data_IF_160780146814
#
_entry.id   IF_160780146814
#
_cell.length_a   1.000
_cell.length_b   1.000
_cell.length_c   1.000
_cell.angle_alpha   90.00
_cell.angle_beta   90.00
_cell.angle_gamma   90.00
#
_symmetry.space_group_name_H-M   'P 1'
#
loop_
_entity.id
_entity.type
_entity.pdbx_description
1 polymer ?
#
# COMPACT_ATOMS: atom_id res chain seq x y z
N UNK A 1 -2.31 24.18 -43.37
CA UNK A 1 -0.79 24.64 -42.80
C UNK A 1 -0.68 25.50 -41.54
N UNK A 2 -1.27 25.08 -40.89
CA UNK A 2 -0.11 23.93 -40.08
C UNK A 2 0.58 24.65 -38.99
N UNK A 3 0.20 24.52 -37.82
CA UNK A 3 0.79 25.06 -36.53
C UNK A 3 -0.16 24.86 -35.40
N UNK A 4 -0.64 23.12 -35.92
CA UNK A 4 -1.22 22.34 -34.66
C UNK A 4 -0.30 21.50 -33.97
N UNK A 5 0.70 21.34 -33.29
CA UNK A 5 1.35 20.23 -33.45
C UNK A 5 2.41 20.56 -32.01
N UNK A 6 2.07 19.54 -30.59
CA UNK A 6 3.53 19.41 -29.47
C UNK A 6 3.28 20.69 -28.85
N UNK A 7 2.26 20.26 -27.92
CA UNK A 7 2.62 20.31 -26.31
C UNK A 7 1.49 19.68 -25.72
N UNK A 8 1.47 18.17 -25.42
CA UNK A 8 0.72 17.79 -24.63
C UNK A 8 1.28 17.83 -23.23
N UNK A 9 0.66 18.54 -22.38
CA UNK A 9 1.03 18.71 -21.15
C UNK A 9 -0.08 18.17 -20.66
N UNK A 10 0.72 16.67 -20.37
CA UNK A 10 -0.26 15.75 -19.20
C UNK A 10 0.01 16.44 -17.77
N UNK A 11 -1.24 17.14 -17.41
CA UNK A 11 -1.45 17.45 -16.44
C UNK A 11 -1.99 16.10 -15.11
N UNK A 12 -0.83 15.58 -14.89
CA UNK A 12 -0.60 15.28 -13.80
C UNK A 12 -0.83 15.84 -12.72
N UNK A 13 -1.93 16.15 -12.44
CA UNK A 13 -2.03 17.71 -11.35
C UNK A 13 -3.43 17.51 -10.82
N UNK A 14 -4.20 16.45 -10.07
CA UNK A 14 -5.06 16.27 -9.03
C UNK A 14 -5.80 15.14 -8.64
N UNK A 15 -5.69 14.36 -7.73
CA UNK A 15 -6.65 13.19 -7.21
C UNK A 15 -7.54 13.73 -7.14
N UNK A 16 -8.74 13.87 -8.40
CA UNK A 16 -10.08 14.20 -8.48
C UNK A 16 -10.96 13.85 -7.40
N UNK A 17 -12.05 14.79 -7.38
CA UNK A 17 -13.34 14.21 -6.39
C UNK A 17 -13.87 12.90 -7.11
N UNK A 18 -13.88 12.92 -8.22
CA UNK A 18 -14.27 11.73 -9.11
C UNK A 18 -13.09 10.22 -8.38
N UNK A 19 -12.26 10.15 -7.60
CA UNK A 19 -12.08 9.18 -7.32
C UNK A 19 -12.25 9.15 -5.64
N UNK A 20 -12.81 10.30 -5.62
CA UNK A 20 -13.71 9.72 -3.63
C UNK A 20 -15.25 8.81 -4.61
N UNK A 21 -15.78 9.45 -5.44
CA UNK A 21 -17.08 9.38 -5.88
C UNK A 21 -16.82 7.72 -6.23
N UNK A 22 -15.57 7.36 -6.95
CA UNK A 22 -15.78 5.92 -7.57
C UNK A 22 -15.44 5.26 -6.61
N UNK A 23 -14.41 5.54 -5.39
CA UNK A 23 -14.51 4.76 -4.14
C UNK A 23 -15.78 4.64 -3.55
N UNK A 24 -16.74 5.74 -3.27
CA UNK A 24 -18.05 5.30 -2.62
C UNK A 24 -19.38 4.75 -3.34
N UNK A 25 -19.15 5.04 -4.99
CA UNK A 25 -20.22 4.49 -5.63
C UNK A 25 -20.21 3.30 -6.43
N UNK A 26 -18.96 2.74 -6.22
CA UNK A 26 -19.28 1.46 -6.77
C UNK A 26 -19.46 0.40 -6.38
N UNK A 27 -20.27 -0.61 -6.53
CA UNK A 27 -20.34 -1.90 -5.63
C UNK A 27 -18.94 -2.27 -5.63
N UNK A 28 -19.87 -3.12 -4.00
CA UNK A 28 -18.31 -4.60 -4.23
C UNK A 28 -17.62 -4.93 -4.97
N UNK A 29 -17.18 -5.33 -5.98
CA UNK A 29 -16.22 -5.57 -7.10
C UNK A 29 -16.09 -7.27 -6.24
N UNK A 30 -15.83 -7.83 -7.02
CA UNK A 30 -15.44 -9.53 -6.51
C UNK A 30 -13.88 -8.66 -6.50
N UNK A 31 -13.75 -9.26 -5.41
CA UNK A 31 -12.02 -8.85 -4.99
C UNK A 31 -10.92 -9.25 -5.97
N UNK A 32 -10.45 -8.92 -6.84
CA UNK A 32 -9.22 -9.28 -7.74
C UNK A 32 -8.20 -9.77 -6.77
N UNK A 33 -8.11 -9.59 -5.75
CA UNK A 33 -6.77 -9.98 -5.25
C UNK A 33 -7.42 -10.67 -3.80
N UNK A 34 -6.95 -11.61 -3.10
CA UNK A 34 -7.39 -12.10 -2.23
C UNK A 34 -6.48 -11.51 -0.99
N UNK A 35 -6.50 -9.90 -0.80
CA UNK A 35 -6.18 -9.33 0.38
C UNK A 35 -6.55 -10.01 1.66
N UNK A 36 -7.40 -11.16 1.62
CA UNK A 36 -7.12 -11.65 3.76
C UNK A 36 -5.76 -12.50 3.55
N UNK A 37 -5.69 -13.45 2.26
CA UNK A 37 -4.67 -14.49 2.03
C UNK A 37 -3.24 -13.58 1.88
N UNK A 38 -3.08 -12.28 1.56
CA UNK A 38 -1.95 -11.44 1.04
C UNK A 38 -1.70 -10.78 2.99
N UNK A 39 -2.71 -10.61 3.69
CA UNK A 39 -2.44 -9.85 4.76
C UNK A 39 -1.88 -10.84 6.00
N UNK A 40 -2.72 -12.22 5.80
CA UNK A 40 -2.16 -13.15 6.89
C UNK A 40 -0.81 -13.34 6.13
N UNK A 41 0.01 -13.53 5.54
CA UNK A 41 1.77 -13.15 5.23
C UNK A 41 2.19 -12.11 6.41
N UNK A 42 1.77 -10.92 6.66
CA UNK A 42 2.12 -9.69 7.43
C UNK A 42 1.28 -10.00 8.89
N UNK A 43 0.70 -10.48 8.83
CA UNK A 43 -0.26 -10.81 10.41
C UNK A 43 0.70 -11.60 11.32
N UNK A 44 2.26 -12.36 11.01
CA UNK A 44 2.46 -12.84 11.95
C UNK A 44 3.95 -12.05 12.77
N UNK A 45 4.17 -11.13 11.71
CA UNK A 45 5.58 -10.36 12.47
C UNK A 45 5.39 -9.17 12.68
N UNK A 46 3.96 -8.25 12.71
CA UNK A 46 4.02 -7.21 13.47
C UNK A 46 4.62 -7.42 15.17
N UNK A 47 4.76 -6.45 15.45
CA UNK A 47 6.25 -6.25 16.81
C UNK A 47 4.82 -5.42 17.74
N UNK A 48 3.96 -4.44 16.66
CA UNK A 48 2.84 -3.63 17.47
C UNK A 48 2.40 -4.13 18.40
N UNK A 49 2.01 -3.75 20.17
CA UNK A 49 1.68 -4.12 20.76
C UNK A 49 0.62 -2.80 21.49
N UNK A 50 -0.91 -3.30 21.41
CA UNK A 50 -1.75 -2.76 22.32
C UNK A 50 -2.45 -3.50 23.44
N UNK A 51 -2.46 -2.66 24.57
CA UNK A 51 -2.91 -3.35 25.62
C UNK A 51 -4.08 -2.60 25.67
N UNK A 52 -5.43 -3.78 25.75
CA UNK A 52 -6.76 -3.79 25.97
C UNK A 52 -7.20 -4.19 27.49
N UNK A 53 -8.35 -3.31 28.11
CA UNK A 53 -8.28 -3.81 29.23
C UNK A 53 -9.75 -4.63 28.86
N UNK A 54 -10.04 -5.27 29.52
CA UNK A 54 -11.05 -6.89 29.76
C UNK A 54 -12.27 -6.49 30.79
N UNK A 55 -13.82 -5.82 30.45
CA UNK A 55 -14.28 -6.23 31.36
C UNK A 55 -14.75 -7.39 31.98
N UNK A 56 -14.75 -7.48 33.14
CA UNK A 56 -14.81 -9.33 33.73
C UNK A 56 -16.06 -8.80 34.55
N UNK A 57 -17.10 -9.46 35.14
CA UNK A 57 -17.63 -9.21 36.02
C UNK A 57 -17.20 -9.36 37.32
N UNK A 58 -17.01 -7.97 37.81
CA UNK A 58 -16.43 -7.98 39.06
C UNK A 58 -16.67 -9.15 40.35
N UNK A 59 -16.08 -9.63 41.01
CA UNK A 59 -15.90 -10.72 41.78
C UNK A 59 -16.51 -9.82 43.61
N UNK A 60 -18.12 -10.24 43.90
CA UNK A 60 -18.45 -9.61 45.08
C UNK A 60 -17.79 -9.75 46.11
N UNK A 61 -16.70 -10.92 46.09
CA UNK A 61 -15.66 -10.96 47.52
C UNK A 61 -14.24 -10.61 47.87
N UNK A 62 -13.64 -9.96 46.13
CA UNK A 62 -12.37 -9.79 46.51
C UNK A 62 -12.19 -8.26 45.84
N UNK A 63 -13.37 -7.76 45.60
CA UNK A 63 -13.33 -6.52 44.19
C UNK A 63 -12.48 -7.02 42.63
N UNK A 64 -12.51 -6.37 41.86
CA UNK A 64 -11.74 -7.49 40.80
C UNK A 64 -11.59 -6.00 39.88
N UNK A 65 -9.86 -5.99 39.41
CA UNK A 65 -9.39 -5.23 38.85
C UNK A 65 -9.41 -5.88 37.08
N UNK A 66 -10.24 -5.08 36.30
CA UNK A 66 -9.56 -5.09 34.87
C UNK A 66 -8.85 -6.04 34.51
N UNK A 67 -8.98 -6.99 33.92
CA UNK A 67 -7.51 -7.86 32.82
C UNK A 67 -6.96 -7.09 31.80
N UNK A 68 -5.65 -7.01 31.92
CA UNK A 68 -5.14 -6.52 30.93
C UNK A 68 -4.79 -7.52 29.55
N UNK A 69 -5.62 -7.83 28.53
CA UNK A 69 -5.05 -8.28 27.20
C UNK A 69 -4.64 -7.64 26.29
N UNK A 70 -3.08 -8.28 26.08
CA UNK A 70 -2.25 -8.08 25.16
C UNK A 70 -2.68 -8.33 24.03
N UNK A 71 -3.64 -7.13 22.90
CA UNK A 71 -3.34 -7.38 21.39
C UNK A 71 -1.88 -7.29 20.09
N UNK A 72 -1.92 -7.87 19.60
CA UNK A 72 -0.54 -7.72 18.32
C UNK A 72 -1.32 -6.52 17.03
N UNK A 73 -0.95 -5.13 17.43
CA UNK A 73 -1.64 -4.55 15.96
C UNK A 73 -0.79 -5.05 14.72
N UNK A 74 -1.55 -4.78 13.95
CA UNK A 74 -0.68 -5.11 12.41
C UNK A 74 -0.63 -3.94 12.14
N UNK A 75 1.31 -3.66 11.93
CA UNK A 75 1.59 -2.56 11.06
C UNK A 75 2.02 -2.77 9.95
N UNK A 76 1.52 -2.29 8.86
CA UNK A 76 1.88 -2.30 7.62
C UNK A 76 2.31 -0.86 6.79
N UNK A 77 3.60 -1.38 6.00
CA UNK A 77 4.07 -0.30 4.90
C UNK A 77 3.74 -0.27 3.53
N UNK A 78 3.14 0.67 3.10
CA UNK A 78 2.53 0.57 1.55
C UNK A 78 3.46 1.50 0.87
N UNK A 79 4.54 1.06 -0.25
CA UNK A 79 4.86 1.89 -0.65
C UNK A 79 3.92 2.45 -2.14
N UNK A 80 3.94 3.37 -2.83
CA UNK A 80 3.19 3.83 -3.82
C UNK A 80 4.34 4.63 -4.79
N UNK A 81 4.21 4.15 -5.93
CA UNK A 81 5.21 4.53 -6.97
C UNK A 81 4.40 5.83 -7.57
N UNK A 82 4.76 7.05 -7.88
CA UNK A 82 4.01 8.28 -8.22
C UNK A 82 4.59 8.64 -9.48
N UNK A 83 5.54 7.44 -10.02
CA UNK A 83 6.15 8.00 -11.66
C UNK A 83 4.57 7.92 -12.21
N UNK A 84 4.68 8.88 -13.70
CA UNK A 84 3.38 9.31 -14.10
C UNK A 84 2.66 7.93 -14.75
N UNK A 85 3.23 6.70 -14.85
CA UNK A 85 2.77 5.71 -15.79
C UNK A 85 1.84 4.53 -14.89
N UNK A 86 0.90 5.43 -13.67
CA UNK A 86 0.48 4.31 -13.11
C UNK A 86 -1.19 5.31 -13.63
N UNK A 87 -2.02 4.32 -14.06
CA UNK A 87 -3.69 4.95 -13.90
C UNK A 87 -4.58 4.97 -13.55
N UNK A 88 -5.58 6.15 -13.26
CA UNK A 88 -6.13 6.31 -12.01
C UNK A 88 -6.96 5.77 -11.08
N UNK A 89 -7.44 4.68 -12.18
CA UNK A 89 -8.37 3.01 -11.86
C UNK A 89 -7.95 2.43 -11.37
N UNK A 90 -6.97 1.87 -11.71
CA UNK A 90 -5.53 1.03 -10.89
C UNK A 90 -5.72 1.80 -9.35
N UNK A 91 -5.17 2.34 -9.61
CA UNK A 91 -4.78 3.47 -8.06
C UNK A 91 -6.07 3.55 -7.38
N UNK A 92 -7.24 3.58 -7.92
CA UNK A 92 -8.84 3.90 -6.92
C UNK A 92 -9.02 2.01 -6.48
N UNK A 93 -9.13 1.36 -7.25
CA UNK A 93 -9.02 -0.18 -7.27
C UNK A 93 -7.87 -0.69 -6.00
N UNK A 94 -6.46 -0.38 -5.69
CA UNK A 94 -5.89 -0.36 -4.78
C UNK A 94 -5.99 0.37 -3.41
N UNK A 95 -6.95 1.66 -3.57
CA UNK A 95 -6.93 2.70 -2.28
C UNK A 95 -8.28 1.70 -1.65
N UNK A 96 -9.18 1.18 -2.51
CA UNK A 96 -10.49 0.58 -2.02
C UNK A 96 -10.13 -0.41 -1.23
N UNK A 97 -8.90 -1.37 -1.72
CA UNK A 97 -8.74 -2.53 -1.10
C UNK A 97 -7.54 -1.91 0.00
N UNK A 98 -6.88 -1.20 0.36
CA UNK A 98 -6.38 -0.16 1.66
C UNK A 98 -6.81 -0.18 2.86
N UNK A 99 -8.34 0.39 1.75
CA UNK A 99 -9.39 0.86 3.13
C UNK A 99 -10.13 -0.55 3.49
N UNK A 100 -10.10 -1.28 3.15
CA UNK A 100 -11.06 -2.48 4.05
C UNK A 100 -9.34 -2.92 5.06
N UNK A 101 -8.44 -2.99 4.64
CA UNK A 101 -7.36 -3.45 5.62
C UNK A 101 -7.22 -2.40 6.85
N UNK A 102 -7.17 -0.94 6.25
CA UNK A 102 -7.12 -0.23 7.18
C UNK A 102 -8.83 0.08 8.25
N UNK A 103 -9.92 -0.76 7.63
CA UNK A 103 -10.86 -0.94 8.38
C UNK A 103 -11.09 -2.23 9.43
N UNK A 104 -9.84 -3.53 9.57
CA UNK A 104 -10.07 -4.36 10.47
C UNK A 104 -8.68 -3.79 11.43
N UNK A 105 -8.51 -2.57 12.02
CA UNK A 105 -7.67 -1.86 12.81
C UNK A 105 -6.01 -1.98 12.43
N UNK A 106 -5.81 -2.54 11.45
CA UNK A 106 -4.55 -2.26 10.87
C UNK A 106 -3.62 -1.27 11.13
N UNK A 107 -2.75 -0.81 11.55
CA UNK A 107 -1.87 0.92 11.45
C UNK A 107 -1.13 0.71 10.00
N UNK A 108 -1.55 1.60 8.98
CA UNK A 108 -1.20 1.65 7.85
C UNK A 108 -0.23 2.72 7.62
N UNK A 109 1.38 2.86 7.40
CA UNK A 109 2.13 3.55 6.89
C UNK A 109 2.74 4.00 5.22
N UNK A 110 1.59 5.30 4.62
CA UNK A 110 1.83 4.99 3.57
C UNK A 110 3.06 5.70 3.02
N UNK A 111 4.13 4.99 2.10
CA UNK A 111 5.34 5.98 1.82
C UNK A 111 4.99 6.22 0.16
N UNK A 112 5.22 7.54 -0.09
CA UNK A 112 5.23 8.11 -1.78
C UNK A 112 6.54 7.99 -2.24
N UNK A 113 7.22 7.27 -3.47
CA UNK A 113 8.51 7.54 -3.70
C UNK A 113 8.39 7.48 -5.21
N UNK A 114 9.46 7.69 -5.85
CA UNK A 114 9.88 8.11 -7.22
C UNK A 114 11.60 7.76 -7.50
N UNK A 115 12.43 8.69 -7.59
CA UNK A 115 13.59 8.44 -7.61
C UNK A 115 14.28 8.71 -6.20
N UNK A 116 13.51 9.11 -5.36
CA UNK A 116 13.48 9.52 -3.74
C UNK A 116 12.13 9.45 -2.77
N UNK A 117 12.20 9.46 -1.57
CA UNK A 117 10.65 9.55 -0.81
C UNK A 117 10.20 10.81 -1.38
N UNK A 118 9.18 10.83 -1.29
CA UNK A 118 8.76 12.47 -1.74
C UNK A 118 7.83 12.55 -0.19
N UNK A 119 6.87 11.09 0.53
CA UNK A 119 6.12 11.40 1.31
C UNK A 119 6.05 10.60 2.12
N UNK A 120 5.77 10.72 3.64
CA UNK A 120 5.38 9.39 4.77
C UNK A 120 4.40 10.03 5.47
N UNK A 121 3.31 9.39 5.68
CA UNK A 121 2.05 8.99 6.26
C UNK A 121 1.59 8.05 6.84
N UNK A 122 0.76 8.80 7.94
CA UNK A 122 -0.50 7.45 8.22
C UNK A 122 -1.90 7.37 7.45
N UNK A 123 -2.26 6.19 7.03
CA UNK A 123 -3.39 5.95 6.28
C UNK A 123 -4.42 6.27 7.42
N UNK A 124 -5.33 7.44 6.87
CA UNK A 124 -6.56 7.64 8.36
C UNK A 124 -7.63 7.59 7.09
N UNK A 125 -7.75 6.09 5.82
CA UNK A 125 -9.30 5.86 5.57
C UNK A 125 -9.27 6.71 4.07
N UNK A 126 -8.24 7.99 4.12
CA UNK A 126 -8.06 8.62 2.60
C UNK A 126 -7.43 8.75 2.01
N UNK A 127 -6.95 8.68 0.48
CA UNK A 127 -5.70 9.17 0.01
C UNK A 127 -5.61 10.32 0.38
N UNK A 128 -4.25 10.91 0.25
CA UNK A 128 -3.44 12.48 0.55
C UNK A 128 -3.80 13.10 -1.07
N UNK A 129 -4.23 14.08 -0.93
CA UNK A 129 -4.95 14.77 -2.75
C UNK A 129 -3.46 15.41 -3.70
N UNK A 130 -2.46 14.95 -3.09
CA UNK A 130 -1.41 15.48 -3.95
C UNK A 130 -0.12 13.92 -3.99
N UNK A 131 -0.24 13.45 -5.09
CA UNK A 131 0.99 13.25 -5.46
C UNK A 131 1.84 13.77 -6.38
N UNK A 132 2.63 13.85 -5.89
CA UNK A 132 3.80 14.67 -6.96
C UNK A 132 4.92 13.57 -7.24
N UNK A 133 5.13 13.48 -8.62
CA UNK A 133 5.60 12.53 -9.27
C UNK A 133 6.44 13.64 -10.95
N UNK A 134 7.55 12.58 -11.37
CA UNK A 134 8.06 13.50 -12.48
C UNK A 134 9.94 12.51 -12.64
N UNK A 135 10.55 12.09 -11.64
CA UNK A 135 11.76 12.41 -12.00
C UNK A 135 11.99 10.63 -11.94
N UNK A 136 12.12 9.09 -12.99
CA UNK A 136 12.44 8.27 -12.77
C UNK A 136 12.22 7.34 -11.80
N UNK A 137 11.79 6.29 -11.97
CA UNK A 137 11.79 5.12 -10.60
C UNK A 137 12.91 4.42 -9.67
N UNK A 138 12.90 4.63 -8.98
CA UNK A 138 13.70 3.99 -7.60
C UNK A 138 13.17 3.32 -7.00
N UNK A 139 13.73 2.00 -6.83
CA UNK A 139 12.86 0.91 -5.57
C UNK A 139 13.98 1.12 -4.23
N UNK A 140 15.10 1.50 -3.98
CA UNK A 140 15.92 1.39 -3.05
C UNK A 140 15.92 2.47 -1.92
N UNK A 141 15.06 3.48 -2.22
CA UNK A 141 14.81 4.43 -0.98
C UNK A 141 13.79 4.11 0.00
N UNK A 142 12.84 3.05 -0.78
CA UNK A 142 11.69 2.80 -0.33
C UNK A 142 11.90 1.56 0.14
N UNK A 143 12.85 0.26 -0.30
CA UNK A 143 13.86 -0.92 0.68
C UNK A 143 14.54 -0.43 1.98
N UNK A 144 15.55 0.43 2.04
CA UNK A 144 16.11 1.50 3.01
C UNK A 144 15.41 1.86 4.03
N UNK A 145 13.94 2.85 4.09
CA UNK A 145 13.37 2.90 4.20
C UNK A 145 12.37 1.61 5.25
N UNK A 146 11.98 1.21 4.31
CA UNK A 146 11.36 -0.33 5.37
C UNK A 146 12.23 -1.34 5.88
N UNK A 147 13.54 -1.30 5.55
CA UNK A 147 14.33 -1.65 6.46
C UNK A 147 14.65 -0.64 7.97
N UNK A 148 14.51 -0.02 8.37
CA UNK A 148 15.03 0.70 9.07
C UNK A 148 13.56 0.52 10.13
N UNK A 149 12.28 0.18 9.58
CA UNK A 149 11.23 0.05 10.12
C UNK A 149 10.93 -1.40 10.85
N UNK A 150 11.23 -1.22 11.89
CA UNK A 150 11.43 -2.29 12.73
C UNK A 150 10.66 -3.13 13.36
N UNK A 151 9.42 -2.31 13.69
CA UNK A 151 8.21 -2.24 14.02
C UNK A 151 6.91 -3.05 12.66
N UNK A 152 7.05 -2.64 11.37
CA UNK A 152 6.50 -3.01 10.71
C UNK A 152 6.80 -4.66 10.44
N UNK A 153 5.22 -5.41 10.02
CA UNK A 153 5.31 -6.54 9.80
C UNK A 153 5.10 -7.00 7.98
N UNK A 154 5.08 -5.81 7.60
CA UNK A 154 5.20 -6.31 5.90
C UNK A 154 4.95 -4.69 5.31
N UNK A 155 5.68 -5.30 3.76
CA UNK A 155 5.55 -3.93 2.68
C UNK A 155 5.20 -4.41 1.82
N UNK A 156 3.90 -3.74 1.58
CA UNK A 156 3.41 -3.86 0.06
C UNK A 156 3.77 -2.78 -0.75
N UNK A 157 4.14 -3.22 -2.05
CA UNK A 157 4.91 -2.35 -2.98
C UNK A 157 3.84 -2.19 -4.17
N UNK A 158 2.98 -0.77 -4.38
CA UNK A 158 2.20 -0.65 -5.83
C UNK A 158 2.86 0.23 -7.17
N UNK A 159 3.51 -0.68 -7.97
CA UNK A 159 4.08 0.29 -9.32
C UNK A 159 3.40 -0.18 -10.16
N UNK A 160 4.01 0.24 -11.22
CA UNK A 160 4.19 -0.32 -12.85
C UNK A 160 5.05 -1.28 -13.09
N UNK A 161 6.55 -1.71 -12.34
CA UNK A 161 7.43 -2.51 -12.20
C UNK A 161 8.25 -2.20 -13.22
N UNK A 162 8.70 -0.46 -14.19
CA UNK A 162 9.71 -0.06 -14.81
C UNK A 162 11.01 0.78 -14.11
N UNK A 163 11.15 -0.69 -13.28
CA UNK A 163 12.46 -0.04 -12.35
C UNK A 163 13.53 -0.77 -12.12
N UNK A 164 14.79 -0.94 -12.05
CA UNK A 164 15.96 -2.19 -12.11
C UNK A 164 15.47 -2.29 -10.36
N UNK A 165 15.83 -3.92 -10.90
CA UNK A 165 15.31 -4.93 -9.51
C UNK A 165 16.47 -4.44 -8.66
N UNK A 166 16.06 -4.11 -7.52
CA UNK A 166 16.48 -3.92 -6.04
C UNK A 166 17.87 -5.25 -5.60
N UNK A 167 18.96 -4.56 -5.49
CA UNK A 167 19.96 -5.90 -5.04
C UNK A 167 20.00 -5.55 -3.40
N UNK A 168 18.95 -4.65 -2.65
CA UNK A 168 19.07 -5.04 -1.39
C UNK A 168 18.10 -5.82 -0.49
N UNK A 169 18.87 -6.48 0.44
CA UNK A 169 17.92 -7.64 1.20
C UNK A 169 17.29 -7.18 2.40
N UNK A 170 15.33 -7.53 1.93
CA UNK A 170 14.69 -7.11 2.96
C UNK A 170 14.65 -7.98 4.55
N UNK A 171 14.43 -6.97 5.35
CA UNK A 171 14.01 -7.80 6.83
C UNK A 171 13.14 -7.88 6.80
N UNK A 172 11.98 -8.24 5.95
CA UNK A 172 10.23 -8.08 6.30
C UNK A 172 9.64 -8.76 5.25
N UNK A 173 8.41 -9.47 5.26
CA UNK A 173 8.01 -9.98 3.75
C UNK A 173 7.40 -8.55 3.59
N UNK A 174 7.91 -8.85 1.84
CA UNK A 174 7.10 -8.22 0.81
C UNK A 174 6.10 -8.70 -0.49
N UNK A 175 5.45 -8.24 -0.52
CA UNK A 175 4.16 -8.33 -1.71
C UNK A 175 4.68 -7.00 -3.17
N UNK A 176 4.88 -7.05 -3.91
CA UNK A 176 4.93 -6.57 -5.03
C UNK A 176 3.39 -6.67 -5.78
N UNK A 177 2.17 -5.19 -5.75
CA UNK A 177 1.68 -5.73 -6.78
C UNK A 177 1.47 -5.10 -7.77
N UNK A 178 1.90 -5.34 -9.05
CA UNK A 178 1.78 -4.83 -10.22
C UNK A 178 0.78 -4.25 -11.18
N UNK A 179 0.80 -2.92 -11.31
CA UNK A 179 -0.38 -2.46 -11.99
C UNK A 179 -1.15 -3.11 -13.81
N UNK A 180 -2.19 -3.12 -14.13
CA UNK A 180 -3.01 -4.10 -15.10
C UNK A 180 -1.52 -4.08 -16.42
N UNK A 181 -1.39 -2.87 -16.33
CA UNK A 181 -0.63 -2.21 -17.64
C UNK A 181 0.70 -2.13 -17.38
N UNK A 182 1.23 -2.66 -16.11
CA UNK A 182 2.98 -2.53 -15.67
C UNK A 182 3.35 -4.04 -16.74
N UNK A 183 4.53 -4.00 -16.03
CA UNK A 183 5.65 -5.31 -16.31
C UNK A 183 4.73 -6.18 -16.43
N UNK A 184 4.68 -7.66 -17.78
CA UNK A 184 4.37 -8.48 -17.81
C UNK A 184 4.69 -9.49 -16.98
N UNK A 185 4.20 -10.41 -16.71
CA UNK A 185 4.51 -11.79 -15.60
C UNK A 185 6.12 -12.72 -15.81
N UNK A 186 6.29 -12.33 -17.51
CA UNK A 186 7.17 -13.11 -18.23
C UNK A 186 8.65 -12.25 -18.49
N UNK A 187 8.45 -10.85 -17.76
CA UNK A 187 9.57 -10.06 -18.32
C UNK A 187 10.61 -10.64 -17.01
N UNK A 188 11.84 -9.93 -17.34
CA UNK A 188 13.31 -10.20 -16.36
C UNK A 188 12.66 -9.62 -15.27
N UNK A 189 12.41 -8.43 -15.71
CA UNK A 189 12.29 -7.05 -14.30
C UNK A 189 10.94 -7.91 -12.95
N UNK A 190 9.65 -8.55 -14.16
CA UNK A 190 8.84 -9.21 -12.71
C UNK A 190 9.43 -10.02 -12.28
N UNK A 191 10.12 -11.26 -12.54
CA UNK A 191 10.97 -12.37 -12.44
C UNK A 191 12.05 -11.72 -11.12
N UNK A 192 12.43 -10.87 -11.50
CA UNK A 192 13.85 -10.64 -10.31
C UNK A 192 13.61 -9.99 -9.01
N UNK A 193 11.92 -9.41 -9.07
CA UNK A 193 11.87 -8.65 -7.84
C UNK A 193 11.76 -9.40 -6.29
N UNK A 194 12.46 -9.46 -5.68
CA UNK A 194 12.19 -10.09 -4.23
C UNK A 194 11.04 -10.44 -3.66
N UNK A 195 10.42 -11.57 -2.72
CA UNK A 195 9.41 -11.81 -2.24
C UNK A 195 8.29 -12.20 -3.35
N UNK A 196 6.53 -12.09 -2.76
CA UNK A 196 5.38 -12.30 -3.48
C UNK A 196 5.47 -11.20 -4.46
N UNK A 197 4.64 -12.09 -6.01
CA UNK A 197 4.29 -10.70 -6.68
C UNK A 197 2.57 -10.87 -7.02
N UNK A 198 2.21 -9.95 -6.96
CA UNK A 198 0.57 -10.22 -7.66
C UNK A 198 0.46 -9.38 -9.15
N UNK A 199 0.03 -9.06 -9.88
CA UNK A 199 -0.71 -8.64 -10.59
C UNK A 199 -1.93 -8.51 -10.90
N UNK A 200 -2.08 -7.32 -10.91
CA UNK A 200 -3.92 -6.64 -11.52
C UNK A 200 -4.10 -7.14 -12.29
N UNK A 201 -5.54 -7.83 -12.62
CA UNK A 201 -6.38 -7.80 -14.33
C UNK A 201 -6.68 -6.58 -14.37
N UNK A 202 -6.68 -6.35 -15.82
CA UNK A 202 -7.53 -5.22 -16.09
C UNK A 202 -8.89 -4.89 -16.00
N UNK A 203 -9.43 -4.57 -15.81
CA UNK A 203 -10.51 -3.66 -15.11
C UNK A 203 -11.13 -3.67 -16.50
N UNK A 204 -12.45 -4.76 -16.65
CA UNK A 204 -12.96 -4.91 -17.38
C UNK A 204 -14.01 -3.80 -18.70
#
# INVERSE_FOLDING_TARGET
RNARERAGTLAVGQLPGELQRLIATEPKQDLEIDWRRALRLFAGKSRETVLKSTIHHPSKRYGTTPGLRVKRRQHLLVGFDTSGSVDAEDLAAFFRELFAIWRTGAQITVVEFDAEIQRTYSFRGRPDSKVRGGGGTSFLPLLRFANRQATAGGLIVFTDGFAPTPLLPLRLPVLWVISARGVAKDSPLFRNLPGRKVKMNPSA
#
